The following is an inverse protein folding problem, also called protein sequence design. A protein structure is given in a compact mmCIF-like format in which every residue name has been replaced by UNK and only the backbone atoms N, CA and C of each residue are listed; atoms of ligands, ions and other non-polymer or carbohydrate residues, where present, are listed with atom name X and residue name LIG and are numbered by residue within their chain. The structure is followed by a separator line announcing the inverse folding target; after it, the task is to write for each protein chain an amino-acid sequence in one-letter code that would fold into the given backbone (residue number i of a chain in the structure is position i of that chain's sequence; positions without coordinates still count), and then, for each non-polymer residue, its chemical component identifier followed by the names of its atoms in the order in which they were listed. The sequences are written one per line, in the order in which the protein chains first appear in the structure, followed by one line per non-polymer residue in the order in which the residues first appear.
data_IF_262833437805
#
_entry.id   IF_262833437805
#
_cell.length_a   1.000
_cell.length_b   1.000
_cell.length_c   1.000
_cell.angle_alpha   90.00
_cell.angle_beta   90.00
_cell.angle_gamma   90.00
#
_symmetry.space_group_name_H-M   'P 1'
#
loop_
_entity.id
_entity.type
_entity.pdbx_description
1 polymer ?
#
# COMPACT_ATOMS: atom_id res chain seq x y z
N UNK A 1 12.35 -11.47 3.23
CA UNK A 1 11.56 -11.55 1.93
C UNK A 1 9.95 -10.71 2.75
N UNK A 2 9.31 -9.80 2.21
CA UNK A 2 8.27 -8.99 1.99
C UNK A 2 7.36 -9.20 1.00
N UNK A 3 6.03 -9.71 1.83
CA UNK A 3 5.07 -10.09 0.90
C UNK A 3 3.82 -8.89 1.34
N UNK A 4 3.04 -9.08 0.26
CA UNK A 4 1.56 -8.67 0.68
C UNK A 4 0.30 -9.25 0.06
N UNK A 5 -0.37 -9.26 0.81
CA UNK A 5 -1.48 -10.15 0.79
C UNK A 5 -2.98 -9.89 1.02
N UNK A 6 -4.14 -10.07 0.24
CA UNK A 6 -5.42 -9.70 1.41
C UNK A 6 -5.39 -10.99 2.15
N UNK A 7 -6.15 -11.08 3.35
CA UNK A 7 -6.82 -11.91 4.21
C UNK A 7 -8.05 -11.53 5.48
N UNK A 8 -8.93 -12.82 5.49
CA UNK A 8 -9.39 -12.55 6.06
C UNK A 8 -9.11 -12.69 7.68
N UNK A 9 -10.18 -11.79 8.29
CA UNK A 9 -10.15 -11.78 9.90
C UNK A 9 -11.17 -12.42 10.14
N UNK A 10 -11.00 -13.07 11.44
CA UNK A 10 -12.01 -13.54 12.08
C UNK A 10 -13.56 -13.10 12.25
N UNK A 11 -13.24 -12.00 12.47
CA UNK A 11 -15.09 -10.99 12.54
C UNK A 11 -15.26 -10.68 11.19
N UNK A 12 -14.82 -11.42 10.10
CA UNK A 12 -15.36 -11.15 8.42
C UNK A 12 -14.63 -10.07 7.57
N UNK A 13 -14.04 -9.55 8.16
CA UNK A 13 -13.14 -8.42 7.57
C UNK A 13 -12.32 -8.57 6.49
N UNK A 14 -12.36 -8.01 5.76
CA UNK A 14 -11.17 -8.17 4.56
C UNK A 14 -10.02 -7.39 4.62
N UNK A 15 -8.43 -7.48 5.02
CA UNK A 15 -7.80 -6.55 5.33
C UNK A 15 -6.25 -7.37 4.45
N UNK A 16 -5.71 -5.87 4.16
CA UNK A 16 -3.83 -6.25 3.73
C UNK A 16 -3.39 -6.32 5.05
N UNK A 17 -2.49 -7.40 4.74
CA UNK A 17 -1.56 -7.34 5.53
C UNK A 17 -0.15 -7.63 4.86
N UNK A 18 0.73 -6.85 5.33
CA UNK A 18 2.03 -6.95 5.10
C UNK A 18 3.27 -7.66 6.09
N UNK A 19 3.77 -8.93 5.02
CA UNK A 19 4.40 -9.79 6.11
C UNK A 19 5.78 -9.69 5.68
N UNK A 20 6.59 -8.89 6.52
CA UNK A 20 8.18 -9.36 6.31
C UNK A 20 8.80 -10.78 7.61
N UNK A 21 8.88 -11.93 6.88
CA UNK A 21 9.98 -12.61 7.48
C UNK A 21 11.53 -12.85 6.76
N UNK A 22 11.81 -13.19 8.34
CA UNK A 22 13.61 -13.52 8.35
C UNK A 22 13.42 -14.98 9.18
N UNK A 23 14.94 -15.52 8.71
CA UNK A 23 15.21 -16.55 9.56
C UNK A 23 16.51 -15.89 9.97
N UNK A 24 16.48 -16.75 11.32
CA UNK A 24 16.93 -16.52 13.12
C UNK A 24 17.35 -17.70 13.22
N UNK A 25 18.61 -17.91 14.41
CA UNK A 25 19.03 -18.79 14.77
C UNK A 25 18.27 -19.27 16.47
N UNK A 26 17.09 -20.02 17.23
CA UNK A 26 16.58 -19.48 18.15
C UNK A 26 17.80 -19.82 19.13
N UNK A 27 17.01 -20.15 20.34
CA UNK A 27 18.06 -20.26 21.65
C UNK A 27 18.69 -21.45 21.87
N UNK A 28 17.90 -22.57 20.77
CA UNK A 28 18.20 -23.75 20.73
C UNK A 28 19.59 -23.86 19.92
N UNK A 29 20.07 -23.42 18.96
CA UNK A 29 20.40 -23.38 17.96
C UNK A 29 20.02 -23.40 16.68
N UNK A 30 18.56 -23.74 16.68
CA UNK A 30 17.89 -24.28 15.33
C UNK A 30 17.86 -22.90 14.55
N UNK A 31 17.63 -23.35 13.32
CA UNK A 31 16.89 -22.29 12.37
C UNK A 31 15.40 -21.74 12.37
N UNK A 32 15.14 -20.82 13.13
CA UNK A 32 13.63 -20.15 12.76
C UNK A 32 13.08 -19.25 12.04
N UNK A 33 12.08 -19.00 11.63
CA UNK A 33 11.24 -18.39 10.68
C UNK A 33 10.93 -17.35 11.99
N UNK A 34 10.98 -16.11 11.99
CA UNK A 34 10.51 -14.87 12.62
C UNK A 34 9.45 -14.24 11.52
N UNK A 35 8.41 -13.73 11.58
CA UNK A 35 7.56 -13.15 10.37
C UNK A 35 6.84 -12.16 10.90
N UNK A 36 7.10 -10.64 10.61
CA UNK A 36 5.99 -9.53 11.63
C UNK A 36 5.26 -9.59 10.30
N UNK A 37 4.11 -9.72 10.84
CA UNK A 37 2.45 -9.18 9.93
C UNK A 37 1.81 -7.70 10.65
N UNK A 38 1.96 -6.88 9.52
CA UNK A 38 1.31 -5.36 9.72
C UNK A 38 -0.04 -5.33 8.86
N UNK A 39 -0.73 -5.03 9.37
CA UNK A 39 -2.59 -4.23 9.08
C UNK A 39 -2.02 -3.18 8.23
N UNK A 40 -2.02 -3.26 6.85
CA UNK A 40 -1.49 -2.20 5.95
C UNK A 40 -2.79 -1.25 5.25
N UNK A 41 -4.06 -2.05 5.23
CA UNK A 41 -5.05 -1.31 4.53
C UNK A 41 -5.46 0.27 4.76
N UNK A 42 -5.10 1.05 6.01
CA UNK A 42 -5.70 1.81 6.06
C UNK A 42 -3.86 2.46 5.79
N UNK A 43 -3.45 2.49 5.29
CA UNK A 43 -1.87 2.94 4.51
C UNK A 43 -2.43 2.89 3.52
N UNK A 44 -2.53 1.73 2.38
CA UNK A 44 -2.64 1.83 1.23
C UNK A 44 -4.16 2.62 0.77
N UNK A 45 -5.11 2.34 2.02
CA UNK A 45 -6.40 3.28 0.95
C UNK A 45 -5.76 5.03 1.40
N UNK A 46 -5.25 5.45 1.91
CA UNK A 46 -4.71 7.03 2.11
C UNK A 46 -3.62 7.20 0.78
N UNK A 47 -2.48 6.06 1.12
CA UNK A 47 -2.04 6.37 -1.12
C UNK A 47 -2.52 5.88 -2.01
N UNK A 48 -3.75 5.44 -2.39
CA UNK A 48 -4.66 5.21 -3.06
C UNK A 48 -5.23 6.66 -3.28
N UNK A 49 -5.75 7.30 -2.06
CA UNK A 49 -6.50 8.80 -2.32
C UNK A 49 -5.51 9.64 -2.87
N UNK A 50 -4.16 9.38 -2.32
CA UNK A 50 -3.06 10.43 -2.70
C UNK A 50 -3.40 10.61 -3.97
N UNK A 51 -2.88 9.40 -4.52
CA UNK A 51 -2.55 9.13 -5.72
C UNK A 51 -3.99 10.16 -6.70
N UNK A 52 -4.82 9.45 -6.35
CA UNK A 52 -6.09 9.85 -7.15
C UNK A 52 -5.90 11.43 -7.06
N UNK A 53 -6.07 11.96 -5.91
CA UNK A 53 -5.72 13.66 -5.85
C UNK A 53 -5.14 14.42 -6.88
N UNK A 54 -3.68 13.53 -7.10
CA UNK A 54 -2.38 14.01 -7.95
C UNK A 54 -2.94 13.78 -9.13
N UNK A 55 -3.80 12.54 -10.12
CA UNK A 55 -4.21 12.39 -11.22
C UNK A 55 -5.18 13.85 -11.14
N UNK A 56 -6.59 14.00 -10.23
CA UNK A 56 -7.29 14.81 -10.67
C UNK A 56 -6.46 16.27 -11.24
N UNK A 57 -6.11 16.54 -9.86
CA UNK A 57 -4.96 17.78 -10.00
C UNK A 57 -4.27 17.66 -11.67
N UNK A 58 -3.67 16.59 -12.27
CA UNK A 58 -3.00 17.18 -13.50
C UNK A 58 -3.78 17.10 -14.46
N UNK A 59 -4.71 16.64 -14.52
CA UNK A 59 -6.09 16.92 -15.03
C UNK A 59 -6.99 18.07 -15.32
N UNK A 60 -6.86 18.44 -14.50
CA UNK A 60 -7.61 20.03 -14.17
C UNK A 60 -6.48 21.12 -14.58
N UNK A 61 -4.90 20.45 -14.31
CA UNK A 61 -4.19 21.41 -14.98
C UNK A 61 -4.05 21.72 -16.20
N UNK A 62 -4.03 20.41 -17.29
CA UNK A 62 -4.34 19.95 -18.04
C UNK A 62 -5.04 20.85 -18.99
N UNK A 63 -6.54 20.34 -18.53
CA UNK A 63 -7.52 21.14 -19.42
C UNK A 63 -7.39 23.28 -19.34
N UNK A 64 -6.64 23.75 -18.41
CA UNK A 64 -6.91 24.53 -18.33
C UNK A 64 -5.74 25.48 -19.07
N UNK A 65 -4.55 24.73 -19.02
CA UNK A 65 -3.53 24.86 -20.23
C UNK A 65 -3.95 24.66 -21.55
N UNK A 66 -4.69 23.68 -22.40
CA UNK A 66 -5.31 23.73 -23.00
C UNK A 66 -6.66 24.83 -23.52
N UNK A 67 -6.72 25.15 -22.33
CA UNK A 67 -8.25 26.72 -22.73
C UNK A 67 -7.19 27.75 -22.83
N UNK A 68 -6.42 28.06 -21.85
CA UNK A 68 -5.27 28.99 -22.50
C UNK A 68 -4.71 28.86 -23.83
N UNK A 69 -4.55 27.73 -24.32
CA UNK A 69 -3.55 27.69 -25.53
C UNK A 69 -4.52 27.85 -26.70
N UNK A 70 -5.77 27.55 -26.53
CA UNK A 70 -7.07 28.01 -27.13
C UNK A 70 -7.40 29.56 -27.76
N UNK A 71 -7.08 30.56 -26.49
CA UNK A 71 -7.20 32.06 -26.75
C UNK A 71 -5.75 32.45 -26.96
N UNK A 72 -4.92 32.25 -26.95
CA UNK A 72 -4.00 32.68 -27.82
C UNK A 72 -3.84 32.47 -29.57
#
# INVERSE_FOLDING_TARGET
MKYTLPMRRKDGQLIELGLNASIITWDDGQPATIVMAQNITERKRAEEQIASYVQQLEGAMQGTLQAISNMV
#
